data_IF_683387020237
#
_entry.id   IF_683387020237
#
_cell.length_a   1.000
_cell.length_b   1.000
_cell.length_c   1.000
_cell.angle_alpha   90.00
_cell.angle_beta   90.00
_cell.angle_gamma   90.00
#
_symmetry.space_group_name_H-M   'P 1'
#
loop_
_entity.id
_entity.type
_entity.pdbx_description
1 polymer ?
#
# COMPACT_ATOMS: atom_id res chain seq x y z
N UNK A 1 35.41 -32.40 12.71
CA UNK A 1 33.82 -33.16 13.01
C UNK A 1 32.61 -31.98 13.70
N UNK A 2 31.92 -31.69 13.06
CA UNK A 2 30.40 -30.61 12.79
C UNK A 2 30.33 -29.85 14.34
N UNK A 3 29.66 -28.67 14.43
CA UNK A 3 28.74 -28.15 14.59
C UNK A 3 28.79 -26.34 13.96
N UNK A 4 27.98 -26.69 12.49
CA UNK A 4 27.43 -25.89 12.02
C UNK A 4 26.11 -25.96 12.23
N UNK A 5 25.50 -25.54 13.55
CA UNK A 5 24.24 -25.79 14.00
C UNK A 5 22.81 -24.52 14.25
N UNK A 6 22.56 -23.99 13.14
CA UNK A 6 21.21 -23.22 13.12
C UNK A 6 20.90 -22.62 11.83
N UNK A 7 20.34 -23.73 11.06
CA UNK A 7 19.47 -23.48 9.83
C UNK A 7 19.39 -22.02 8.78
N UNK A 8 20.45 -21.69 8.53
CA UNK A 8 20.46 -20.72 7.49
C UNK A 8 20.59 -21.61 5.77
N UNK A 9 19.41 -21.61 5.40
CA UNK A 9 18.92 -22.23 4.16
C UNK A 9 19.07 -21.02 2.91
N UNK A 10 19.24 -21.37 1.76
CA UNK A 10 19.39 -20.74 0.84
C UNK A 10 17.85 -20.33 0.69
N UNK A 11 16.94 -21.32 0.54
CA UNK A 11 15.94 -21.23 0.80
C UNK A 11 15.10 -20.18 1.64
N UNK A 12 15.67 -19.97 2.88
CA UNK A 12 15.38 -18.53 3.69
C UNK A 12 16.12 -17.32 3.27
N UNK A 13 17.13 -17.48 2.51
CA UNK A 13 17.54 -16.38 1.79
C UNK A 13 17.04 -15.67 0.72
N UNK A 14 16.51 -16.92 -0.47
CA UNK A 14 15.59 -16.90 -1.46
C UNK A 14 13.72 -15.96 -1.19
N UNK A 15 13.26 -16.27 0.35
CA UNK A 15 12.33 -16.34 0.91
C UNK A 15 12.11 -15.04 1.17
N UNK A 16 13.09 -14.56 1.97
CA UNK A 16 13.37 -12.94 3.09
C UNK A 16 13.52 -12.04 2.61
N UNK A 17 14.51 -11.78 1.09
CA UNK A 17 14.69 -10.73 0.65
C UNK A 17 14.10 -9.90 -0.36
N UNK A 18 12.47 -10.17 -0.51
CA UNK A 18 11.96 -9.73 -1.36
C UNK A 18 10.58 -9.71 -1.27
N UNK A 19 10.09 -9.80 0.46
CA UNK A 19 8.55 -9.53 0.96
C UNK A 19 8.05 -8.22 0.39
N UNK A 20 8.53 -7.07 1.41
CA UNK A 20 7.62 -5.88 1.02
C UNK A 20 7.91 -5.64 -0.28
N UNK A 21 9.10 -5.66 -1.48
CA UNK A 21 8.84 -5.13 -2.94
C UNK A 21 7.92 -5.47 -3.89
N UNK A 22 7.05 -6.52 -3.70
CA UNK A 22 6.14 -7.10 -3.92
C UNK A 22 4.50 -6.68 -3.73
N UNK A 23 4.48 -7.00 -1.77
CA UNK A 23 3.48 -5.91 -1.54
C UNK A 23 3.07 -4.78 -1.49
N UNK A 24 4.21 -4.43 -1.59
CA UNK A 24 4.42 -2.81 -1.81
C UNK A 24 3.49 -2.27 -3.43
N UNK A 25 4.92 -2.61 -4.28
CA UNK A 25 4.12 -2.61 -6.07
C UNK A 25 2.81 -3.01 -6.31
N UNK A 26 2.00 -4.15 -5.44
CA UNK A 26 0.71 -3.97 -5.48
C UNK A 26 -0.09 -3.03 -4.99
N UNK A 27 -0.02 -2.95 -3.88
CA UNK A 27 -0.37 -1.91 -3.18
C UNK A 27 -0.70 -0.45 -3.98
N UNK A 28 0.58 -0.03 -4.17
CA UNK A 28 0.86 1.37 -4.99
C UNK A 28 0.35 1.27 -6.47
N UNK A 29 -0.12 0.13 -7.28
CA UNK A 29 -0.53 -0.01 -8.59
C UNK A 29 -2.02 0.30 -8.54
N UNK A 30 -2.57 -0.29 -7.20
CA UNK A 30 -4.00 -0.43 -7.29
C UNK A 30 -4.30 0.84 -6.49
N UNK A 31 -3.78 1.41 -5.86
CA UNK A 31 -3.67 3.27 -5.10
C UNK A 31 -3.71 4.11 -6.63
N UNK A 32 -3.20 4.04 -7.65
CA UNK A 32 -2.75 4.64 -8.32
C UNK A 32 -3.87 4.02 -9.54
N UNK A 33 -4.65 3.22 -9.53
CA UNK A 33 -5.67 2.59 -10.30
C UNK A 33 -6.98 3.23 -10.24
N UNK A 34 -6.96 3.00 -8.19
CA UNK A 34 -8.19 3.91 -7.85
C UNK A 34 -8.13 5.34 -7.78
N UNK A 35 -7.23 5.74 -7.76
CA UNK A 35 -6.84 6.96 -8.19
C UNK A 35 -7.61 8.29 -9.51
N UNK A 36 -7.01 7.23 -10.73
CA UNK A 36 -7.59 7.31 -12.53
C UNK A 36 -8.81 7.18 -12.07
N UNK A 37 -9.47 6.02 -11.41
CA UNK A 37 -11.32 5.89 -11.59
C UNK A 37 -11.85 6.86 -10.64
N UNK A 38 -11.07 7.19 -9.37
CA UNK A 38 -11.94 8.43 -8.68
C UNK A 38 -11.69 9.92 -9.27
N UNK A 39 -11.03 9.80 -10.53
CA UNK A 39 -11.03 11.43 -11.47
C UNK A 39 -12.01 10.90 -12.51
N UNK A 40 -12.31 9.97 -13.35
CA UNK A 40 -13.59 9.37 -13.48
C UNK A 40 -14.34 9.77 -13.27
N UNK A 41 -15.20 9.39 -12.23
CA UNK A 41 -15.75 9.80 -11.05
C UNK A 41 -16.04 11.22 -10.12
N UNK A 42 -15.07 11.86 -10.56
CA UNK A 42 -15.44 13.50 -10.05
C UNK A 42 -15.33 13.38 -8.48
N UNK A 43 -14.36 12.49 -7.78
CA UNK A 43 -14.34 12.44 -6.12
C UNK A 43 -13.99 14.09 -6.11
N UNK A 44 -13.49 14.52 -6.27
CA UNK A 44 -12.83 16.18 -5.79
C UNK A 44 -14.73 16.92 -5.65
N UNK A 45 -15.77 16.58 -6.53
CA UNK A 45 -17.02 16.81 -5.91
C UNK A 45 -17.51 15.86 -4.74
N UNK A 46 -17.13 14.89 -4.58
CA UNK A 46 -17.96 14.53 -3.68
C UNK A 46 -17.15 14.38 -1.91
N UNK A 47 -15.92 14.65 -1.84
CA UNK A 47 -15.07 15.28 -0.78
C UNK A 47 -15.01 16.65 -0.91
N UNK A 48 -15.27 17.79 -1.73
CA UNK A 48 -15.31 19.10 -1.48
C UNK A 48 -14.03 19.61 -1.63
N UNK A 49 -13.41 18.76 -2.29
CA UNK A 49 -12.00 18.93 -2.59
C UNK A 49 -11.61 20.59 -3.20
N UNK A 50 -11.17 21.47 -2.43
CA UNK A 50 -10.96 22.85 -2.37
C UNK A 50 -9.81 23.04 -3.72
N UNK A 51 -10.27 24.00 -4.85
CA UNK A 51 -10.32 24.25 -5.79
C UNK A 51 -10.68 23.11 -7.17
N UNK A 52 -11.22 22.26 -6.66
CA UNK A 52 -12.01 20.89 -7.60
C UNK A 52 -11.04 20.20 -7.90
N UNK A 53 -10.91 20.24 -9.32
CA UNK A 53 -9.79 19.61 -10.31
C UNK A 53 -8.54 19.62 -10.17
N UNK A 54 -8.10 20.76 -9.94
CA UNK A 54 -7.05 21.41 -9.54
C UNK A 54 -6.51 20.95 -8.47
N UNK A 55 -7.15 20.88 -7.15
CA UNK A 55 -6.75 20.32 -6.20
C UNK A 55 -7.06 19.36 -5.87
N UNK A 56 -7.50 18.19 -6.37
CA UNK A 56 -7.61 16.86 -6.82
C UNK A 56 -6.37 16.46 -7.06
N UNK A 57 -5.41 17.33 -8.72
CA UNK A 57 -4.33 16.63 -9.07
C UNK A 57 -3.16 17.10 -8.28
N UNK A 58 -3.11 18.28 -7.48
CA UNK A 58 -2.59 18.35 -6.67
C UNK A 58 -2.10 17.55 -5.20
N UNK A 59 -3.45 16.86 -5.13
CA UNK A 59 -3.71 15.61 -4.11
C UNK A 59 -2.66 14.62 -4.95
N UNK A 60 -3.13 14.52 -5.78
CA UNK A 60 -2.73 12.97 -6.24
C UNK A 60 -1.30 12.94 -7.19
N UNK A 61 -0.92 14.53 -7.55
CA UNK A 61 0.89 14.71 -7.34
C UNK A 61 1.69 13.91 -6.40
N UNK A 62 0.92 14.54 -4.72
CA UNK A 62 1.73 14.32 -3.69
C UNK A 62 1.89 12.87 -3.35
N UNK A 63 0.11 12.14 -3.66
CA UNK A 63 0.32 10.91 -2.90
C UNK A 63 0.83 9.88 -3.94
N UNK A 64 0.67 10.29 -5.10
CA UNK A 64 2.02 9.13 -5.94
C UNK A 64 3.24 9.22 -5.53
N UNK A 65 3.60 11.08 -5.75
CA UNK A 65 4.89 11.01 -5.23
C UNK A 65 5.67 10.08 -3.98
N UNK A 66 4.37 10.29 -3.39
CA UNK A 66 4.82 9.72 -1.65
C UNK A 66 5.06 8.11 -2.08
N UNK A 67 4.01 7.22 -2.49
CA UNK A 67 4.03 6.01 -2.73
C UNK A 67 5.11 5.48 -3.62
N UNK A 68 5.73 6.39 -5.04
CA UNK A 68 6.73 6.33 -5.68
C UNK A 68 7.90 6.10 -4.90
N UNK A 69 8.10 7.46 -4.18
CA UNK A 69 9.45 7.59 -3.09
C UNK A 69 9.50 6.68 -2.08
N UNK A 70 8.36 5.97 -1.60
CA UNK A 70 8.46 4.84 -0.64
C UNK A 70 8.80 3.50 -1.45
N UNK A 71 8.33 3.72 -2.52
CA UNK A 71 8.78 2.02 -3.71
C UNK A 71 10.15 1.73 -3.74
N UNK A 72 10.80 2.98 -3.78
CA UNK A 72 12.49 3.47 -3.95
C UNK A 72 12.93 3.04 -2.71
N UNK A 73 12.68 3.26 -1.84
CA UNK A 73 13.18 3.00 -0.28
C UNK A 73 12.88 1.54 0.01
N UNK A 74 11.74 0.63 -0.22
CA UNK A 74 11.60 -0.57 -0.13
C UNK A 74 12.79 -1.27 -1.66
N UNK A 75 12.61 -0.69 -2.14
CA UNK A 75 13.64 -1.47 -3.64
C UNK A 75 15.12 -1.59 -2.93
N UNK A 76 15.60 -0.37 -2.32
CA UNK A 76 16.61 -0.14 -1.55
C UNK A 76 16.94 -0.51 -0.92
N UNK A 77 15.95 -1.17 -0.27
CA UNK A 77 16.44 -1.70 1.68
C UNK A 77 16.68 -0.60 2.78
N UNK A 78 16.72 0.80 2.45
CA UNK A 78 16.89 1.87 3.27
C UNK A 78 16.32 1.83 4.78
N UNK A 79 16.88 2.61 5.58
CA UNK A 79 16.00 2.33 6.92
C UNK A 79 14.78 3.26 7.08
N UNK A 80 14.30 3.77 6.02
CA UNK A 80 13.28 4.24 5.80
C UNK A 80 11.83 3.63 5.56
N UNK A 81 12.24 2.60 4.62
CA UNK A 81 11.44 1.47 3.87
C UNK A 81 10.25 0.47 4.72
N UNK A 82 10.44 0.65 6.55
CA UNK A 82 9.39 0.44 7.20
C UNK A 82 8.42 1.49 7.48
N UNK A 83 8.83 2.66 7.02
CA UNK A 83 7.90 3.98 7.53
C UNK A 83 6.64 3.78 6.67
N UNK A 84 7.79 4.09 5.60
CA UNK A 84 6.95 4.67 3.82
C UNK A 84 6.22 2.71 3.72
N UNK A 85 6.46 2.02 3.93
CA UNK A 85 5.45 0.64 3.44
C UNK A 85 4.50 0.56 4.76
N UNK A 86 4.30 0.98 6.18
CA UNK A 86 3.12 1.33 6.56
C UNK A 86 2.54 2.81 6.25
N UNK A 87 2.94 3.21 5.52
CA UNK A 87 2.10 4.55 4.51
C UNK A 87 1.21 3.80 3.76
N UNK A 88 1.85 3.37 2.87
CA UNK A 88 1.53 2.91 1.46
C UNK A 88 0.26 1.89 1.86
N UNK A 89 0.46 0.73 2.90
CA UNK A 89 -0.47 0.08 3.40
C UNK A 89 -1.68 0.69 4.17
N UNK A 90 -1.40 1.66 5.25
CA UNK A 90 -2.80 2.46 5.38
C UNK A 90 -3.29 3.15 4.68
N UNK A 91 -2.94 3.73 3.24
CA UNK A 91 -3.45 4.18 2.43
C UNK A 91 -4.61 3.20 1.57
N UNK A 92 -3.98 2.02 1.16
CA UNK A 92 -4.45 1.12 0.64
C UNK A 92 -6.03 0.56 1.61
N UNK A 93 -5.52 0.48 2.55
CA UNK A 93 -6.67 -0.16 3.71
C UNK A 93 -7.96 1.29 3.98
N UNK A 94 -7.03 2.22 3.44
CA UNK A 94 -7.84 3.90 4.09
C UNK A 94 -9.13 3.73 3.21
N UNK A 95 -8.40 3.32 2.19
CA UNK A 95 -9.37 3.59 0.45
C UNK A 95 -10.59 2.92 0.61
N UNK A 96 -10.40 1.26 0.92
CA UNK A 96 -11.27 0.71 1.54
C UNK A 96 -12.21 0.97 2.25
N UNK A 97 -11.86 1.23 3.66
CA UNK A 97 -12.58 1.61 4.85
C UNK A 97 -13.55 3.34 4.52
N UNK A 98 -13.13 4.42 3.92
CA UNK A 98 -13.54 5.64 3.34
C UNK A 98 -14.73 5.02 2.60
N UNK A 99 -14.31 4.28 1.38
CA UNK A 99 -15.63 4.08 0.54
C UNK A 99 -16.62 2.92 0.96
N UNK A 100 -16.93 2.13 2.28
CA UNK A 100 -17.33 1.83 3.11
C UNK A 100 -18.01 2.26 3.57
N UNK A 101 -17.35 3.95 4.12
CA UNK A 101 -17.99 4.90 4.77
C UNK A 101 -19.33 5.20 3.93
N UNK A 102 -19.01 5.91 2.92
CA UNK A 102 -19.69 6.25 1.70
C UNK A 102 -20.58 5.22 1.13
N UNK A 103 -20.66 4.12 0.82
CA UNK A 103 -21.32 3.28 0.86
C UNK A 103 -22.48 2.92 2.04
N UNK A 104 -22.14 2.59 3.35
CA UNK A 104 -23.22 2.79 4.72
C UNK A 104 -24.16 4.04 4.86
N UNK A 105 -23.64 5.67 4.19
CA UNK A 105 -24.10 6.62 3.87
C UNK A 105 -25.14 6.32 3.00
N UNK A 106 -25.41 5.87 1.77
CA UNK A 106 -26.37 5.68 0.80
C UNK A 106 -25.61 6.27 -0.25
N UNK A 107 -24.63 6.48 -0.44
CA UNK A 107 -23.88 6.90 -1.78
C UNK A 107 -23.70 6.60 -2.67
N UNK A 108 -24.26 6.11 -4.28
CA UNK A 108 -24.42 5.21 -4.89
C UNK A 108 -22.85 5.13 -6.03
N UNK A 109 -21.36 6.03 -5.66
CA UNK A 109 -20.72 6.15 -6.19
C UNK A 109 -19.66 4.86 -6.28
N UNK A 110 -19.52 5.01 -7.60
CA UNK A 110 -18.51 3.67 -7.69
C UNK A 110 -19.13 2.25 -7.61
N UNK A 111 -20.23 1.95 -8.40
CA UNK A 111 -21.01 0.23 -8.13
C UNK A 111 -20.35 -0.49 -9.69
N UNK A 112 -19.22 0.42 -10.24
CA UNK A 112 -19.06 -0.45 -11.48
C UNK A 112 -18.00 -1.80 -10.83
N UNK A 113 -18.24 -2.79 -11.52
CA UNK A 113 -17.91 -3.86 -11.01
C UNK A 113 -15.85 -4.31 -10.87
N UNK A 114 -15.95 -3.16 -11.49
CA UNK A 114 -13.75 -3.27 -11.87
C UNK A 114 -13.93 -1.98 -10.54
N UNK A 115 -14.19 -1.03 -10.10
CA UNK A 115 -14.28 -0.18 -9.57
C UNK A 115 -14.49 -1.29 -7.83
N UNK A 116 -14.94 -1.38 -7.49
CA UNK A 116 -15.39 -2.93 -6.87
C UNK A 116 -14.01 -3.57 -6.50
N UNK A 117 -13.75 -3.88 -7.56
CA UNK A 117 -12.92 -4.70 -7.38
C UNK A 117 -11.07 -3.84 -7.18
N UNK A 118 -10.89 -2.85 -7.56
CA UNK A 118 -10.28 -2.13 -7.31
C UNK A 118 -9.97 -1.81 -6.00
N UNK A 119 -11.04 -1.55 -5.50
CA UNK A 119 -10.88 -1.15 -4.20
C UNK A 119 -10.91 -2.52 -2.83
N UNK A 120 -11.43 -3.86 -3.54
CA UNK A 120 -10.62 -4.56 -2.89
C UNK A 120 -9.63 -5.21 -2.84
N UNK A 121 -8.76 -5.11 -4.44
CA UNK A 121 -7.47 -5.07 -4.14
C UNK A 121 -6.74 -4.49 -3.44
N UNK A 122 -6.93 -2.96 -3.10
CA UNK A 122 -6.13 -2.19 -2.46
C UNK A 122 -6.61 -2.49 -0.85
N UNK A 123 -7.24 -3.03 -0.47
CA UNK A 123 -7.66 -4.00 0.72
C UNK A 123 -6.77 -5.16 1.26
N UNK A 124 -7.04 -6.15 0.12
CA UNK A 124 -6.24 -7.26 -0.24
C UNK A 124 -5.05 -6.70 0.20
N UNK A 125 -4.21 -6.32 -1.12
CA UNK A 125 -2.86 -6.02 -0.95
C UNK A 125 -2.05 -5.28 -0.06
N UNK A 126 -2.74 -4.21 0.77
CA UNK A 126 -2.47 -3.69 1.99
C UNK A 126 -2.79 -4.26 3.13
N UNK A 127 -3.56 -5.59 3.09
CA UNK A 127 -3.57 -5.93 4.32
C UNK A 127 -2.29 -6.81 4.19
N UNK A 128 -1.40 -7.23 3.24
CA UNK A 128 -0.91 -7.99 2.78
C UNK A 128 0.30 -7.48 3.19
N UNK A 129 0.69 -6.58 2.49
CA UNK A 129 2.29 -5.43 3.19
C UNK A 129 2.04 -5.03 4.28
N UNK A 130 0.64 -4.93 5.16
CA UNK A 130 0.83 -5.08 6.73
C UNK A 130 1.68 -5.95 7.33
N UNK A 131 1.40 -7.02 6.80
CA UNK A 131 1.72 -8.59 7.69
C UNK A 131 2.75 -9.01 6.96
N UNK A 132 3.72 -8.15 6.01
CA UNK A 132 5.26 -8.16 5.50
C UNK A 132 5.64 -7.35 6.08
N UNK A 133 5.01 -5.89 6.27
CA UNK A 133 6.33 -5.13 7.07
C UNK A 133 6.35 -5.79 8.57
N UNK A 134 4.86 -6.46 9.62
CA UNK A 134 5.14 -7.30 10.79
C UNK A 134 6.28 -8.19 10.42
N UNK A 135 6.19 -8.65 9.90
CA UNK A 135 7.14 -10.22 9.85
C UNK A 135 9.20 -9.27 9.79
N UNK A 136 8.96 -7.70 8.90
CA UNK A 136 10.29 -7.72 8.64
C UNK A 136 10.52 -6.83 10.43
N UNK A 137 9.82 -6.33 10.39
CA UNK A 137 9.65 -5.96 12.08
C UNK A 137 10.11 -6.74 12.83
N UNK A 138 9.52 -7.43 13.11
CA UNK A 138 10.09 -8.75 13.91
C UNK A 138 10.98 -9.59 14.26
N UNK A 139 11.68 -9.86 12.56
CA UNK A 139 12.92 -10.04 12.44
C UNK A 139 14.07 -9.19 12.94
N UNK A 140 14.02 -7.83 12.57
CA UNK A 140 14.94 -6.74 12.62
C UNK A 140 15.24 -6.73 14.54
N UNK A 141 13.81 -6.76 15.07
CA UNK A 141 13.95 -6.74 16.76
C UNK A 141 14.39 -7.48 17.36
N UNK A 142 14.38 -8.93 16.62
CA UNK A 142 14.79 -10.50 16.91
C UNK A 142 16.39 -10.61 16.68
N UNK A 143 17.00 -9.43 15.96
CA UNK A 143 18.49 -9.73 15.29
C UNK A 143 19.25 -8.07 16.51
N UNK A 144 18.60 -7.35 16.98
CA UNK A 144 19.10 -6.38 18.19
C UNK A 144 18.62 -6.93 19.22
N UNK A 145 18.36 -8.25 19.62
CA UNK A 145 18.31 -8.70 20.79
C UNK A 145 19.33 -9.34 21.40
#
# INVERSE_FOLDING_TARGET
MQVLGAGFTIGSILTNVNLMPRSYFWTMLFLILHQIDAAYWKEWEMFHVPGGVQGFLVFNLAAIALVLAGYRHVLLATPQAPLYAGICAALGVGTCLIHAGFALAGLEQFHLPLSMAIIALCLASGVWLLRDLRRVRGQLARQAA
#
